data_IF_092707194246
#
_entry.id   IF_092707194246
#
_cell.length_a   1.000
_cell.length_b   1.000
_cell.length_c   1.000
_cell.angle_alpha   90.00
_cell.angle_beta   90.00
_cell.angle_gamma   90.00
#
_symmetry.space_group_name_H-M   'P 1'
#
loop_
_entity.id
_entity.type
_entity.pdbx_description
1 polymer ?
#
# COMPACT_ATOMS: atom_id res chain seq x y z
N UNK A 1 22.78 -13.25 10.30
CA UNK A 1 23.27 -13.80 9.26
C UNK A 1 23.85 -12.50 8.31
N UNK A 2 25.18 -12.17 8.34
CA UNK A 2 25.62 -10.68 7.52
C UNK A 2 26.32 -11.91 6.36
N UNK A 3 25.52 -10.84 5.26
CA UNK A 3 25.96 -11.55 4.05
C UNK A 3 27.05 -10.48 3.19
N UNK A 4 28.23 -11.20 3.10
CA UNK A 4 29.51 -10.90 2.97
C UNK A 4 30.00 -11.83 1.50
N UNK A 5 30.69 -10.88 0.31
CA UNK A 5 31.46 -11.53 -0.39
C UNK A 5 32.57 -11.72 0.09
N UNK A 6 33.42 -13.02 -0.77
CA UNK A 6 35.18 -13.30 0.12
C UNK A 6 35.64 -12.42 -0.17
N UNK A 7 35.69 -12.16 -1.69
CA UNK A 7 36.45 -12.23 -2.45
C UNK A 7 36.30 -10.41 -3.07
N UNK A 8 35.54 -9.38 -2.43
CA UNK A 8 35.12 -8.26 -2.06
C UNK A 8 34.95 -7.63 -1.15
N UNK A 9 34.88 -6.44 -1.13
CA UNK A 9 34.67 -5.70 0.63
C UNK A 9 32.49 -5.11 0.38
N UNK A 10 32.40 -5.49 -0.54
CA UNK A 10 30.91 -5.18 -1.21
C UNK A 10 30.06 -6.64 -1.46
N UNK A 11 28.69 -6.34 -0.56
CA UNK A 11 27.83 -7.31 -0.84
C UNK A 11 27.62 -7.98 -2.09
N UNK A 12 27.62 -7.26 -3.38
CA UNK A 12 26.92 -7.24 -4.92
C UNK A 12 28.35 -7.24 -5.52
N UNK A 13 28.42 -7.96 -6.87
CA UNK A 13 29.32 -7.47 -7.86
C UNK A 13 29.12 -6.10 -8.17
N UNK A 14 30.19 -4.94 -8.93
CA UNK A 14 30.28 -3.92 -9.35
C UNK A 14 30.36 -3.76 -10.46
N UNK A 15 29.29 -4.61 -11.03
CA UNK A 15 28.91 -4.65 -13.16
C UNK A 15 29.29 -3.61 -13.64
N UNK A 16 30.04 -2.72 -14.38
CA UNK A 16 30.04 -1.10 -15.12
C UNK A 16 29.01 -0.99 -15.54
N UNK A 17 27.73 -1.94 -15.94
CA UNK A 17 26.65 -2.26 -16.51
C UNK A 17 25.24 -1.31 -15.66
N UNK A 18 25.44 -1.15 -14.37
CA UNK A 18 24.80 -0.59 -13.12
C UNK A 18 25.20 0.70 -13.20
N UNK A 19 26.59 0.92 -13.49
CA UNK A 19 27.17 2.54 -13.28
C UNK A 19 26.45 3.56 -14.39
N UNK A 20 25.70 2.82 -15.37
CA UNK A 20 25.51 3.52 -16.69
C UNK A 20 23.73 3.00 -16.61
N UNK A 21 23.11 2.79 -16.01
CA UNK A 21 21.56 3.13 -16.22
C UNK A 21 20.98 1.87 -16.75
N UNK A 22 22.07 1.29 -17.19
CA UNK A 22 21.07 -0.64 -17.91
C UNK A 22 20.18 -0.96 -16.77
N UNK A 23 20.15 -0.64 -15.15
CA UNK A 23 18.88 -1.33 -14.86
C UNK A 23 17.64 -1.18 -15.25
N UNK A 24 17.59 0.25 -15.67
CA UNK A 24 16.44 0.68 -16.51
C UNK A 24 15.81 -0.17 -17.74
N UNK A 25 16.90 -0.11 -18.43
CA UNK A 25 16.53 -1.55 -19.76
C UNK A 25 16.05 -2.80 -19.98
N UNK A 26 16.79 -3.20 -18.49
CA UNK A 26 16.88 -4.51 -18.20
C UNK A 26 15.36 -4.85 -17.45
N UNK A 27 14.77 -3.80 -16.83
CA UNK A 27 13.07 -3.86 -16.23
C UNK A 27 12.41 -3.29 -17.32
N UNK A 28 12.50 -2.72 -18.14
CA UNK A 28 11.52 -2.51 -19.08
C UNK A 28 11.64 -3.82 -19.92
N UNK A 29 12.17 -4.58 -20.35
CA UNK A 29 12.53 -5.76 -21.31
C UNK A 29 11.56 -7.19 -20.37
N UNK A 30 12.14 -6.69 -19.27
CA UNK A 30 11.59 -8.06 -18.05
C UNK A 30 9.49 -7.50 -18.23
N UNK A 31 9.67 -6.58 -17.64
CA UNK A 31 7.78 -5.85 -17.94
C UNK A 31 6.89 -5.96 -19.04
N UNK A 32 8.07 -5.93 -20.59
CA UNK A 32 7.54 -6.40 -21.87
C UNK A 32 6.93 -7.68 -21.80
N UNK A 33 8.25 -8.46 -21.24
CA UNK A 33 8.22 -9.67 -21.25
C UNK A 33 7.07 -10.72 -20.41
N UNK A 34 6.57 -9.83 -19.48
CA UNK A 34 5.43 -10.70 -18.96
C UNK A 34 4.13 -9.55 -19.51
N UNK A 35 4.37 -8.61 -20.28
CA UNK A 35 3.14 -7.89 -20.41
C UNK A 35 1.84 -7.15 -19.55
N UNK A 36 3.43 -6.42 -18.51
CA UNK A 36 2.80 -5.03 -17.94
C UNK A 36 3.53 -3.65 -18.87
N UNK A 37 2.91 -3.02 -18.92
CA UNK A 37 3.31 -1.48 -19.07
C UNK A 37 4.89 -0.96 -18.74
N UNK A 38 6.01 -0.45 -18.76
CA UNK A 38 6.99 -0.50 -19.04
C UNK A 38 7.15 0.83 -17.95
N UNK A 39 7.63 0.69 -16.84
CA UNK A 39 7.79 1.65 -15.57
C UNK A 39 8.88 2.08 -15.58
N UNK A 40 9.74 3.30 -15.02
CA UNK A 40 10.86 3.39 -14.67
C UNK A 40 11.60 3.00 -13.38
N UNK A 41 12.79 2.85 -13.34
CA UNK A 41 13.74 2.16 -12.29
C UNK A 41 13.03 2.82 -11.17
N UNK A 42 13.33 3.93 -10.77
CA UNK A 42 12.92 4.61 -9.67
C UNK A 42 11.10 4.41 -9.13
N UNK A 43 10.08 4.08 -10.00
CA UNK A 43 8.79 4.13 -9.73
C UNK A 43 8.34 2.73 -8.89
N UNK A 44 9.52 1.73 -9.10
CA UNK A 44 9.93 0.35 -7.89
C UNK A 44 9.89 1.08 -6.41
N UNK A 45 11.07 2.28 -6.20
CA UNK A 45 10.98 2.31 -4.89
C UNK A 45 9.91 3.67 -4.58
N UNK A 46 8.82 3.99 -5.12
CA UNK A 46 7.75 4.67 -4.87
C UNK A 46 6.61 3.71 -4.89
N UNK A 47 6.64 3.05 -5.55
CA UNK A 47 5.67 1.44 -5.36
C UNK A 47 5.87 0.98 -4.15
N UNK A 48 6.91 0.46 -3.58
CA UNK A 48 7.75 -0.07 -2.53
C UNK A 48 7.07 0.94 -1.41
N UNK A 49 7.17 2.02 -1.07
CA UNK A 49 6.84 2.99 -0.17
C UNK A 49 5.12 2.62 -0.03
N UNK A 50 4.57 3.50 -0.71
CA UNK A 50 2.80 3.04 -1.06
C UNK A 50 2.45 1.73 -0.62
N UNK A 51 3.04 0.83 -0.92
CA UNK A 51 2.54 -1.08 -0.25
C UNK A 51 2.76 -0.92 0.88
N UNK A 52 3.67 -0.51 1.73
CA UNK A 52 4.09 -0.36 2.82
C UNK A 52 3.13 0.26 4.19
N UNK A 53 2.71 1.87 3.41
CA UNK A 53 1.65 2.54 3.84
C UNK A 53 0.46 1.80 3.49
N UNK A 54 0.06 1.22 2.99
CA UNK A 54 -1.55 0.44 2.45
C UNK A 54 -1.35 -0.55 2.99
N UNK A 55 0.06 -1.37 3.63
CA UNK A 55 -0.11 -2.36 5.19
C UNK A 55 -0.45 -1.41 6.69
N UNK A 56 -0.10 -0.59 6.72
CA UNK A 56 -0.42 0.07 8.08
C UNK A 56 0.87 0.51 8.50
N UNK A 57 1.96 0.66 7.55
CA UNK A 57 2.85 0.99 7.88
C UNK A 57 3.35 2.44 8.61
N UNK A 58 3.69 3.43 9.47
CA UNK A 58 4.14 4.44 9.63
C UNK A 58 5.19 5.09 8.84
N UNK A 59 4.08 6.21 8.42
CA UNK A 59 5.02 7.17 7.38
C UNK A 59 6.27 7.63 7.75
N UNK A 60 6.86 7.90 9.19
CA UNK A 60 7.85 8.07 9.78
C UNK A 60 8.88 7.35 9.75
N UNK A 61 8.19 5.27 10.02
CA UNK A 61 9.40 4.52 9.45
C UNK A 61 9.71 4.07 7.69
N UNK A 62 8.46 4.58 7.24
CA UNK A 62 9.02 4.48 5.77
C UNK A 62 10.00 5.17 5.16
N UNK A 63 9.95 6.67 5.61
CA UNK A 63 10.86 7.63 5.67
C UNK A 63 12.02 7.33 5.77
N UNK A 64 12.39 6.79 7.21
CA UNK A 64 13.57 6.25 7.64
C UNK A 64 14.29 5.15 6.87
N UNK A 65 13.50 4.43 6.58
CA UNK A 65 13.95 3.46 5.49
C UNK A 65 14.30 3.88 4.33
N UNK A 66 13.63 4.72 3.52
CA UNK A 66 13.52 5.05 2.12
C UNK A 66 14.58 6.55 2.23
N UNK A 67 15.01 7.00 3.15
CA UNK A 67 15.75 8.23 3.04
C UNK A 67 15.66 9.21 3.07
N UNK A 68 13.93 9.73 2.67
CA UNK A 68 13.53 10.70 2.80
C UNK A 68 13.71 11.89 4.07
N UNK A 69 13.77 13.14 3.43
CA UNK A 69 14.19 13.96 4.43
C UNK A 69 12.49 14.77 4.63
N UNK A 70 12.20 14.67 3.67
CA UNK A 70 10.94 16.00 3.46
C UNK A 70 9.36 15.19 3.55
N UNK A 71 8.64 15.24 4.82
CA UNK A 71 7.12 14.97 5.18
C UNK A 71 6.60 15.33 3.88
N UNK A 72 6.06 16.60 3.37
CA UNK A 72 5.59 16.79 2.06
C UNK A 72 5.84 15.82 0.87
N UNK A 73 7.17 15.42 0.25
CA UNK A 73 7.06 14.13 -0.76
C UNK A 73 6.60 12.92 0.06
N UNK A 74 6.71 12.83 1.49
CA UNK A 74 5.93 11.73 1.95
C UNK A 74 4.38 11.69 1.69
N UNK A 75 4.12 12.54 1.66
CA UNK A 75 2.69 12.39 2.06
C UNK A 75 2.29 12.77 0.30
N UNK A 76 2.60 12.52 -0.24
CA UNK A 76 2.37 11.84 -2.12
C UNK A 76 1.87 10.68 -1.86
N UNK A 77 2.85 9.82 -1.27
CA UNK A 77 2.32 8.67 -1.36
C UNK A 77 1.43 7.86 -0.41
N UNK A 78 1.43 8.48 0.85
CA UNK A 78 0.12 8.33 1.98
C UNK A 78 -0.91 8.55 0.92
N UNK A 79 -1.17 9.80 0.26
CA UNK A 79 -2.42 10.04 -0.42
C UNK A 79 -2.62 8.45 -1.49
N UNK A 80 -1.66 8.04 -2.02
CA UNK A 80 -1.65 6.78 -2.95
C UNK A 80 -2.23 5.74 -2.55
N UNK A 81 -1.95 5.66 -1.33
CA UNK A 81 -1.91 4.64 -0.40
C UNK A 81 -3.43 4.29 -0.21
N UNK A 82 -4.35 6.03 0.08
CA UNK A 82 -5.67 5.47 0.76
C UNK A 82 -5.72 5.16 2.28
N UNK A 83 -4.82 5.45 3.27
CA UNK A 83 -4.77 4.81 4.20
C UNK A 83 -5.38 5.69 5.06
N UNK A 84 -5.41 7.08 4.93
CA UNK A 84 -6.11 8.26 5.80
C UNK A 84 -7.52 8.27 5.28
N UNK A 85 -8.10 7.76 4.56
CA UNK A 85 -9.67 7.80 4.17
C UNK A 85 -10.02 6.47 4.15
N UNK A 86 -9.41 5.52 5.18
CA UNK A 86 -9.77 3.66 5.26
C UNK A 86 -10.57 4.00 6.53
N UNK A 87 -11.86 3.63 6.42
CA UNK A 87 -13.05 3.30 7.66
C UNK A 87 -13.25 5.34 8.19
N UNK A 88 -12.71 6.02 6.92
CA UNK A 88 -13.68 6.79 7.39
C UNK A 88 -15.26 7.51 7.40
N UNK A 89 -15.76 6.76 7.05
CA UNK A 89 -17.35 6.38 7.33
C UNK A 89 -17.80 5.33 8.37
N UNK A 90 -16.89 5.07 9.01
CA UNK A 90 -17.41 3.55 9.58
C UNK A 90 -17.57 4.18 10.76
N UNK A 91 -17.69 5.96 10.76
CA UNK A 91 -18.51 6.52 12.21
C UNK A 91 -19.97 6.81 11.50
N UNK A 92 -20.32 6.74 10.57
CA UNK A 92 -21.88 6.82 10.51
C UNK A 92 -22.22 5.24 10.61
N UNK A 93 -23.05 5.61 12.27
CA UNK A 93 -24.15 4.73 12.11
C UNK A 93 -25.34 5.64 11.88
N UNK A 94 -25.84 4.67 10.42
CA UNK A 94 -27.45 5.48 10.17
C UNK A 94 -28.07 4.25 11.00
N UNK A 95 -28.52 4.97 11.86
CA UNK A 95 -29.60 3.95 13.01
C UNK A 95 -30.96 3.73 11.67
N UNK A 96 -31.05 2.59 11.85
CA UNK A 96 -32.56 2.12 11.19
C UNK A 96 -33.74 2.89 11.87
N UNK A 97 -34.43 3.17 10.77
CA UNK A 97 -35.59 3.92 10.89
C UNK A 97 -36.28 2.48 10.76
N UNK A 98 -36.01 1.69 11.67
CA UNK A 98 -37.34 0.76 12.83
C UNK A 98 -37.79 1.08 13.04
N UNK A 99 -38.71 1.91 13.12
CA UNK A 99 -40.22 2.17 13.66
C UNK A 99 -40.66 0.54 13.95
N UNK A 100 -41.17 0.13 15.10
CA UNK A 100 -41.49 -0.97 15.41
C UNK A 100 -42.55 -1.16 15.28
N UNK A 101 -43.00 -2.10 13.42
CA UNK A 101 -44.31 -2.43 13.34
C UNK A 101 -44.46 -2.89 14.67
N UNK A 102 -45.98 -2.29 14.91
CA UNK A 102 -46.99 -2.80 16.07
C UNK A 102 -47.06 -4.17 16.31
N UNK A 103 -46.93 -4.18 17.79
CA UNK A 103 -47.04 -5.92 18.11
C UNK A 103 -48.36 -6.02 18.52
N UNK A 104 -48.07 -7.36 17.42
CA UNK A 104 -49.35 -8.22 16.87
C UNK A 104 -50.10 -8.66 18.23
N UNK A 105 -50.81 -8.54 18.84
CA UNK A 105 -51.84 -8.82 19.46
C UNK A 105 -52.96 -10.17 18.76
N UNK A 106 -52.59 -11.57 19.00
CA UNK A 106 -53.83 -12.82 18.29
C UNK A 106 -55.01 -12.30 19.02
N UNK A 107 -55.99 -12.28 18.85
CA UNK A 107 -57.68 -12.10 19.66
C UNK A 107 -57.98 -13.67 19.01
N UNK A 108 -57.90 -14.51 20.37
CA UNK A 108 -58.16 -15.68 20.16
C UNK A 108 -59.41 -15.23 20.64
N UNK A 109 -60.47 -16.42 20.35
CA UNK A 109 -61.74 -15.97 19.36
C UNK A 109 -62.81 -16.36 20.86
N UNK A 110 -63.30 -15.57 21.54
CA UNK A 110 -64.46 -15.22 22.74
C UNK A 110 -65.11 -16.88 21.83
N UNK A 111 -64.89 -18.12 22.32
CA UNK A 111 -66.52 -19.15 22.47
C UNK A 111 -67.40 -19.22 23.54
N UNK A 112 -68.58 -18.79 23.61
CA UNK A 112 -69.55 -19.04 24.56
C UNK A 112 -69.86 -20.20 24.97
#
# INVERSE_FOLDING_TARGET
MVLQNKDSAFVLPRLKKWEKGEQARELRMFLIGIGLEPVRFHDLRASWATILLSKGVEPIKVMKMGGWKDMKTMMIYVRKAGVDIKGATDCLDFHDTCYTLGKVVSMDTVRS
#
